data_IF_570082591505
#
_entry.id   IF_570082591505
#
_cell.length_a   1.000
_cell.length_b   1.000
_cell.length_c   1.000
_cell.angle_alpha   90.00
_cell.angle_beta   90.00
_cell.angle_gamma   90.00
#
_symmetry.space_group_name_H-M   'P 1'
#
loop_
_entity.id
_entity.type
_entity.pdbx_description
1 polymer ?
#
# COMPACT_ATOMS: atom_id res chain seq x y z
N UNK A 1 -42.32 1.73 -12.57
CA UNK A 1 -42.28 2.25 -11.39
C UNK A 1 -41.71 3.55 -11.28
N UNK A 2 -41.94 3.97 -9.79
CA UNK A 2 -41.68 5.14 -9.19
C UNK A 2 -39.96 5.26 -8.58
N UNK A 3 -39.23 6.09 -8.64
CA UNK A 3 -37.61 5.58 -7.90
C UNK A 3 -38.02 5.76 -6.37
N UNK A 4 -39.12 5.75 -5.50
CA UNK A 4 -39.66 5.28 -4.10
C UNK A 4 -39.41 4.48 -4.39
N UNK A 5 -40.34 3.26 -5.41
CA UNK A 5 -40.18 1.67 -5.56
C UNK A 5 -38.84 1.15 -5.10
N UNK A 6 -37.91 1.14 -6.11
CA UNK A 6 -36.50 1.17 -6.15
C UNK A 6 -36.06 1.40 -4.77
N UNK A 7 -35.51 2.44 -4.49
CA UNK A 7 -35.69 3.14 -2.76
C UNK A 7 -35.97 2.09 -1.78
N UNK A 8 -37.21 1.41 -1.29
CA UNK A 8 -38.09 1.00 -0.60
C UNK A 8 -37.54 -0.58 -0.50
N UNK A 9 -36.95 -1.31 -1.78
CA UNK A 9 -36.51 -2.62 -1.94
C UNK A 9 -35.29 -2.73 -2.26
N UNK A 10 -34.65 -1.28 -1.30
CA UNK A 10 -33.13 -1.85 -1.28
C UNK A 10 -32.70 -2.19 0.09
N UNK A 11 -31.74 -3.31 0.36
CA UNK A 11 -31.72 -3.85 1.29
C UNK A 11 -31.38 -2.73 2.22
N UNK A 12 -31.74 -3.37 3.76
CA UNK A 12 -30.52 -2.43 4.52
C UNK A 12 -29.26 -2.57 4.51
N UNK A 13 -28.69 -1.43 5.54
CA UNK A 13 -26.91 -1.63 5.57
C UNK A 13 -27.02 -3.53 6.50
N UNK A 14 -27.82 -3.40 7.62
CA UNK A 14 -27.72 -4.55 8.37
C UNK A 14 -28.15 -5.76 7.80
N UNK A 15 -28.85 -5.87 6.96
CA UNK A 15 -29.46 -7.41 5.89
C UNK A 15 -27.69 -7.54 5.03
N UNK A 16 -27.17 -6.62 4.30
CA UNK A 16 -26.41 -6.68 3.64
C UNK A 16 -25.33 -7.02 3.93
N UNK A 17 -24.97 -7.05 5.91
CA UNK A 17 -23.39 -7.35 5.76
C UNK A 17 -23.74 -8.20 6.27
N UNK A 18 -24.86 -8.69 7.36
CA UNK A 18 -25.85 -10.17 7.52
C UNK A 18 -25.57 -11.68 6.10
N UNK A 19 -25.89 -11.00 4.85
CA UNK A 19 -25.78 -11.53 3.53
C UNK A 19 -24.59 -11.58 3.59
N UNK A 20 -23.19 -10.68 3.60
CA UNK A 20 -22.08 -10.51 3.24
C UNK A 20 -21.20 -11.68 4.10
N UNK A 21 -21.62 -11.86 5.47
CA UNK A 21 -20.73 -12.79 6.36
C UNK A 21 -21.37 -14.42 5.93
N UNK A 22 -22.67 -14.31 5.92
CA UNK A 22 -23.00 -15.71 5.17
C UNK A 22 -22.58 -16.24 3.78
N UNK A 23 -21.87 -15.49 3.17
CA UNK A 23 -21.00 -15.47 2.04
C UNK A 23 -19.80 -16.00 2.16
N UNK A 24 -19.39 -17.24 1.76
CA UNK A 24 -17.76 -17.77 2.14
C UNK A 24 -16.73 -17.01 1.57
N UNK A 25 -17.02 -16.02 1.08
CA UNK A 25 -15.80 -15.16 0.98
C UNK A 25 -15.28 -14.18 1.74
N UNK A 26 -16.11 -13.77 1.90
CA UNK A 26 -15.86 -12.48 3.24
C UNK A 26 -15.73 -12.91 4.63
N UNK A 27 -15.90 -14.16 5.20
CA UNK A 27 -15.71 -15.00 6.15
C UNK A 27 -14.23 -15.44 6.33
N UNK A 28 -13.56 -15.15 5.57
CA UNK A 28 -12.13 -15.41 5.71
C UNK A 28 -11.11 -14.50 6.04
N UNK A 29 -11.49 -13.99 7.63
CA UNK A 29 -10.39 -13.11 8.22
C UNK A 29 -10.21 -11.76 7.46
N UNK A 30 -11.43 -11.25 6.79
CA UNK A 30 -11.71 -9.89 6.56
C UNK A 30 -12.05 -8.93 7.85
N UNK A 31 -11.60 -7.63 7.94
CA UNK A 31 -12.25 -7.13 9.19
C UNK A 31 -13.80 -6.67 8.97
N UNK A 32 -14.72 -6.88 9.75
CA UNK A 32 -15.92 -6.61 10.19
C UNK A 32 -16.34 -5.02 9.80
N UNK A 33 -15.48 -4.04 10.37
CA UNK A 33 -15.31 -2.69 9.93
C UNK A 33 -15.34 -2.15 8.28
N UNK A 34 -14.57 -3.04 7.75
CA UNK A 34 -14.31 -3.05 6.18
C UNK A 34 -15.50 -3.13 5.18
N UNK A 35 -15.89 -4.62 5.57
CA UNK A 35 -17.23 -4.76 5.40
C UNK A 35 -18.51 -4.10 5.73
N UNK A 36 -18.52 -3.76 6.94
CA UNK A 36 -19.52 -2.66 6.85
C UNK A 36 -19.26 -1.09 6.07
N UNK A 37 -18.13 -0.51 6.10
CA UNK A 37 -18.08 0.62 4.89
C UNK A 37 -18.25 -0.20 3.64
N UNK A 38 -17.62 -0.66 3.14
CA UNK A 38 -18.15 -1.17 2.07
C UNK A 38 -19.59 -1.68 1.67
N UNK A 39 -19.98 -1.98 2.41
CA UNK A 39 -21.44 -2.34 2.34
C UNK A 39 -22.53 -0.74 2.78
N UNK A 40 -22.25 0.40 3.35
CA UNK A 40 -21.99 1.35 2.97
C UNK A 40 -21.92 2.02 2.05
N UNK A 41 -20.63 2.26 1.20
CA UNK A 41 -20.30 2.47 0.25
C UNK A 41 -21.41 2.18 -1.06
N UNK A 42 -21.56 0.88 -1.10
CA UNK A 42 -22.11 0.58 -1.91
C UNK A 42 -23.42 0.74 -2.17
N UNK A 43 -24.23 0.97 -0.85
CA UNK A 43 -25.92 1.03 -1.14
C UNK A 43 -26.05 2.70 -0.90
N UNK A 44 -24.94 3.83 -0.75
CA UNK A 44 -25.01 5.07 -1.05
C UNK A 44 -24.64 5.19 -2.18
N UNK A 45 -23.86 4.74 -2.83
CA UNK A 45 -23.87 5.16 -4.56
C UNK A 45 -24.93 4.60 -5.40
N UNK A 46 -25.67 3.02 -5.08
CA UNK A 46 -27.21 2.49 -5.16
C UNK A 46 -27.94 3.96 -5.47
N UNK A 47 -27.71 4.64 -4.00
CA UNK A 47 -29.45 4.98 -3.48
C UNK A 47 -28.80 6.35 -4.54
N UNK A 48 -27.82 7.09 -4.54
CA UNK A 48 -27.57 8.09 -5.65
C UNK A 48 -27.68 7.65 -6.74
N UNK A 49 -27.44 6.95 -7.80
CA UNK A 49 -27.69 6.15 -8.70
C UNK A 49 -29.28 6.08 -9.32
N UNK A 50 -30.14 5.83 -8.06
CA UNK A 50 -31.50 5.81 -7.89
C UNK A 50 -32.27 6.72 -8.44
N UNK A 51 -31.56 7.93 -7.40
CA UNK A 51 -31.83 9.62 -7.13
C UNK A 51 -31.56 10.53 -8.53
N UNK A 52 -30.29 9.84 -8.84
CA UNK A 52 -30.41 10.70 -10.43
C UNK A 52 -30.67 10.35 -11.42
N UNK A 53 -31.14 8.85 -11.82
CA UNK A 53 -32.06 8.03 -12.56
C UNK A 53 -32.91 9.15 -13.72
N UNK A 54 -32.88 9.51 -14.83
CA UNK A 54 -33.75 10.35 -15.40
C UNK A 54 -34.95 10.18 -15.66
N UNK A 55 -34.90 8.78 -16.36
CA UNK A 55 -36.06 7.79 -17.06
C UNK A 55 -36.34 6.49 -16.77
N UNK A 56 -37.33 6.01 -16.75
CA UNK A 56 -38.20 4.69 -16.21
C UNK A 56 -36.50 3.31 -16.75
N UNK A 57 -36.17 3.63 -18.01
CA UNK A 57 -34.82 2.59 -18.22
C UNK A 57 -33.57 3.04 -17.47
N UNK A 58 -33.53 4.08 -16.89
CA UNK A 58 -31.73 3.73 -16.70
C UNK A 58 -32.54 3.51 -15.30
N UNK A 59 -33.71 3.38 -14.65
CA UNK A 59 -34.23 2.61 -13.52
C UNK A 59 -33.74 1.28 -13.38
N UNK A 60 -34.39 0.97 -14.23
CA UNK A 60 -34.53 -0.61 -14.35
C UNK A 60 -32.75 -1.32 -14.95
N UNK A 61 -31.91 -0.66 -15.07
CA UNK A 61 -30.48 -1.18 -15.50
C UNK A 61 -29.99 -1.25 -13.79
N UNK A 62 -30.78 -0.60 -12.71
CA UNK A 62 -29.91 -0.57 -11.43
C UNK A 62 -30.45 -1.56 -10.60
N UNK A 63 -29.45 -2.46 -10.41
CA UNK A 63 -29.95 -4.04 -9.64
C UNK A 63 -30.36 -3.64 -8.23
N UNK A 64 -31.35 -3.56 -7.42
CA UNK A 64 -31.51 -3.50 -6.01
C UNK A 64 -31.54 -5.22 -5.29
N UNK A 65 -31.71 -6.13 -6.22
CA UNK A 65 -31.46 -7.93 -5.53
C UNK A 65 -30.05 -7.51 -4.90
N UNK A 66 -30.26 -8.35 -3.21
CA UNK A 66 -29.60 -8.48 -2.77
C UNK A 66 -28.27 -9.51 -3.24
N UNK A 67 -27.85 -10.43 -3.91
CA UNK A 67 -27.11 -10.91 -4.50
C UNK A 67 -25.68 -10.00 -5.18
N UNK A 68 -26.77 -9.26 -5.83
CA UNK A 68 -25.92 -8.39 -7.12
C UNK A 68 -25.16 -7.07 -6.02
N UNK A 69 -25.87 -6.77 -5.31
CA UNK A 69 -25.10 -5.97 -4.20
C UNK A 69 -24.31 -6.60 -3.64
N UNK A 70 -24.27 -7.94 -2.86
CA UNK A 70 -23.19 -8.46 -2.77
C UNK A 70 -21.65 -8.52 -3.59
N UNK A 71 -21.89 -8.27 -5.00
CA UNK A 71 -21.06 -8.75 -6.16
C UNK A 71 -19.95 -7.16 -5.72
N UNK A 72 -21.05 -5.99 -5.63
CA UNK A 72 -20.74 -4.66 -5.77
C UNK A 72 -19.48 -5.10 -4.38
N UNK A 73 -20.46 -5.09 -3.09
CA UNK A 73 -19.41 -5.19 -1.77
C UNK A 73 -18.21 -6.00 -1.59
N UNK A 74 -18.06 -7.15 -2.68
CA UNK A 74 -16.96 -8.03 -2.51
C UNK A 74 -15.63 -7.06 -3.27
N UNK A 75 -16.35 -6.62 -4.39
CA UNK A 75 -15.17 -5.75 -5.21
C UNK A 75 -14.95 -4.45 -4.41
N UNK A 76 -15.58 -3.78 -3.39
CA UNK A 76 -15.30 -2.59 -3.04
C UNK A 76 -14.10 -3.02 -1.71
N UNK A 77 -14.70 -4.34 -1.03
CA UNK A 77 -13.73 -4.97 0.06
C UNK A 77 -12.44 -5.12 -1.11
N UNK A 78 -12.37 -5.87 -1.81
CA UNK A 78 -11.11 -6.51 -2.66
C UNK A 78 -10.23 -4.98 -3.26
N UNK A 79 -10.93 -3.90 -3.77
CA UNK A 79 -10.61 -2.71 -4.11
C UNK A 79 -9.42 -1.94 -2.67
N UNK A 80 -10.44 -2.24 -1.71
CA UNK A 80 -10.07 -1.20 -0.60
C UNK A 80 -8.35 -2.29 0.16
N UNK A 81 -8.50 -3.69 0.10
CA UNK A 81 -7.57 -4.42 0.67
C UNK A 81 -6.53 -4.64 -0.28
N UNK A 82 -6.27 -3.69 -1.59
CA UNK A 82 -5.32 -3.67 -2.91
C UNK A 82 -4.78 -2.96 -1.95
N UNK A 83 -3.41 -3.54 -1.68
CA UNK A 83 -1.83 -2.23 -1.56
C UNK A 83 -1.66 -1.18 -2.56
N UNK A 84 -1.76 0.16 -2.22
CA UNK A 84 -1.08 0.91 -3.15
C UNK A 84 0.01 0.98 -3.38
N UNK A 85 1.22 0.11 -3.11
CA UNK A 85 2.40 0.01 -3.72
C UNK A 85 2.25 -1.40 -3.59
N UNK A 86 2.67 -1.40 -5.10
CA UNK A 86 2.60 -2.86 -5.71
C UNK A 86 3.70 -3.24 -7.16
N UNK A 87 3.86 -4.48 -7.01
CA UNK A 87 4.72 -4.34 -8.44
C UNK A 87 4.00 -3.96 -9.78
N UNK A 88 5.18 -3.45 -10.64
CA UNK A 88 4.51 -2.72 -11.76
C UNK A 88 5.36 -3.96 -13.21
N UNK A 89 5.44 -3.53 -14.04
CA UNK A 89 5.87 -4.47 -15.39
C UNK A 89 6.51 -3.23 -16.34
N UNK A 90 7.96 -2.73 -16.29
CA UNK A 90 8.33 -1.66 -16.88
C UNK A 90 8.29 -2.19 -18.40
N UNK A 91 7.62 -0.83 -19.13
CA UNK A 91 7.68 -1.13 -20.18
C UNK A 91 7.93 -0.03 -21.48
N UNK A 92 8.66 1.34 -20.86
CA UNK A 92 9.28 1.85 -21.34
C UNK A 92 10.91 2.03 -21.90
N UNK A 93 11.72 1.34 -21.59
CA UNK A 93 12.86 1.08 -21.98
C UNK A 93 13.77 1.74 -21.31
N UNK A 94 13.15 2.21 -20.24
CA UNK A 94 14.11 3.54 -19.32
C UNK A 94 14.80 2.12 -17.88
N UNK A 95 15.78 2.55 -18.12
CA UNK A 95 16.81 1.31 -17.06
C UNK A 95 16.11 1.94 -15.50
N UNK A 96 16.76 3.27 -15.26
CA UNK A 96 17.01 3.79 -14.29
C UNK A 96 14.80 4.82 -14.02
N UNK A 97 14.00 4.29 -13.75
CA UNK A 97 12.82 5.15 -13.70
C UNK A 97 12.55 5.74 -12.91
N UNK A 98 12.48 6.79 -12.29
CA UNK A 98 12.70 7.87 -10.90
C UNK A 98 10.85 7.13 -10.21
N UNK A 99 10.14 7.28 -11.06
CA UNK A 99 8.53 6.77 -10.75
C UNK A 99 8.26 5.61 -10.52
N UNK A 100 9.18 4.63 -11.37
CA UNK A 100 8.79 3.13 -10.92
C UNK A 100 9.83 2.73 -9.95
N UNK A 101 10.72 3.65 -8.78
CA UNK A 101 11.68 3.66 -7.84
C UNK A 101 13.25 2.86 -8.40
N UNK A 102 13.65 3.93 -9.67
CA UNK A 102 14.92 3.75 -9.83
C UNK A 102 15.72 2.30 -10.43
N UNK A 103 16.66 2.02 -9.43
CA UNK A 103 17.42 0.67 -9.68
C UNK A 103 16.57 -0.62 -9.48
N UNK A 104 17.01 -1.31 -9.69
CA UNK A 104 16.32 -3.38 -9.30
C UNK A 104 17.49 -3.29 -7.99
N UNK A 105 17.09 -4.33 -7.56
CA UNK A 105 18.01 -4.67 -6.18
C UNK A 105 18.41 -6.05 -6.67
N UNK A 106 19.82 -6.80 -7.05
CA UNK A 106 20.05 -7.61 -7.64
C UNK A 106 19.61 -9.01 -6.49
N UNK A 107 19.39 -10.45 -6.33
CA UNK A 107 18.52 -11.41 -5.60
C UNK A 107 19.81 -11.51 -4.12
N UNK A 108 21.23 -11.22 -4.30
CA UNK A 108 21.75 -11.21 -3.40
C UNK A 108 21.66 -10.13 -2.27
N UNK A 109 21.45 -9.31 -2.99
CA UNK A 109 21.18 -7.90 -1.87
C UNK A 109 19.57 -7.94 -1.23
N UNK A 110 18.50 -8.72 -1.84
CA UNK A 110 17.01 -8.75 -1.76
C UNK A 110 17.41 -9.77 -0.27
N UNK A 111 17.86 -10.68 -0.17
CA UNK A 111 18.60 -12.09 0.40
C UNK A 111 19.03 -11.10 1.81
N UNK A 112 20.17 -10.25 2.00
CA UNK A 112 20.41 -9.06 2.60
C UNK A 112 19.85 -8.18 3.61
N UNK A 113 18.73 -8.07 2.57
CA UNK A 113 17.54 -7.31 3.16
C UNK A 113 16.73 -7.70 3.98
N UNK A 114 16.35 -9.30 3.87
CA UNK A 114 15.89 -9.92 4.42
C UNK A 114 16.43 -10.79 5.67
N UNK A 115 17.56 -10.93 6.01
CA UNK A 115 18.31 -11.17 6.77
C UNK A 115 18.37 -9.97 7.69
N UNK A 116 18.14 -8.76 7.57
CA UNK A 116 18.71 -7.88 8.61
C UNK A 116 17.28 -7.06 8.92
N UNK A 117 16.30 -7.38 7.95
CA UNK A 117 14.90 -7.21 8.44
C UNK A 117 13.94 -8.06 9.04
N UNK A 118 14.42 -9.88 9.36
CA UNK A 118 13.74 -10.59 9.87
C UNK A 118 14.23 -10.86 10.58
N UNK A 119 15.71 -10.67 11.52
CA UNK A 119 16.74 -10.99 12.51
C UNK A 119 17.01 -10.02 13.25
N UNK A 120 17.37 -10.09 14.71
CA UNK A 120 18.41 -9.31 15.20
C UNK A 120 19.75 -9.35 14.56
N UNK A 121 20.48 -8.00 14.49
CA UNK A 121 21.98 -8.02 13.98
C UNK A 121 22.81 -6.99 14.66
N UNK A 122 24.15 -6.90 14.25
CA UNK A 122 25.33 -6.37 14.91
C UNK A 122 25.25 -4.83 14.51
N UNK A 123 24.39 -4.30 13.94
CA UNK A 123 23.96 -2.80 13.28
C UNK A 123 24.49 -1.77 14.16
N UNK A 124 24.86 -1.56 15.75
CA UNK A 124 25.22 -0.79 16.61
C UNK A 124 26.05 -1.76 17.93
N UNK A 125 26.59 -2.98 17.24
CA UNK A 125 27.49 -3.30 18.25
C UNK A 125 28.71 -4.26 17.69
N UNK A 126 29.24 -4.20 18.58
CA UNK A 126 30.88 -4.56 18.29
C UNK A 126 30.70 -5.49 18.75
N UNK A 127 31.01 -7.00 17.99
CA UNK A 127 31.08 -8.47 18.55
C UNK A 127 32.39 -9.04 19.19
N UNK A 128 32.99 -8.40 19.12
CA UNK A 128 34.49 -8.35 20.12
C UNK A 128 34.83 -8.42 20.96
N UNK A 129 33.68 -7.38 21.57
CA UNK A 129 33.94 -6.59 22.99
C UNK A 129 32.39 -6.68 23.39
N UNK A 130 31.32 -6.51 22.80
CA UNK A 130 29.92 -6.66 23.08
C UNK A 130 30.00 -4.75 22.95
N UNK A 131 30.67 -3.77 23.14
CA UNK A 131 30.43 -2.76 23.05
C UNK A 131 29.57 -2.18 22.24
N UNK A 132 29.21 -0.38 22.36
CA UNK A 132 28.52 -0.14 21.12
C UNK A 132 28.78 0.59 20.46
N UNK A 133 28.98 0.08 18.80
CA UNK A 133 29.54 0.20 17.76
C UNK A 133 28.86 1.83 16.93
N UNK A 134 29.41 2.40 15.99
CA UNK A 134 29.10 3.08 15.27
C UNK A 134 28.65 2.42 13.71
N UNK A 135 27.15 2.18 13.54
CA UNK A 135 26.49 2.06 12.20
C UNK A 135 27.15 2.10 10.75
N UNK A 136 27.88 2.92 10.83
CA UNK A 136 28.75 3.98 9.66
C UNK A 136 29.79 2.84 9.08
N UNK A 137 30.51 1.98 10.61
CA UNK A 137 31.68 1.05 10.42
C UNK A 137 31.63 0.41 9.80
N UNK A 138 30.17 -0.55 9.31
CA UNK A 138 29.90 -1.83 8.30
C UNK A 138 30.24 -1.39 6.93
N UNK A 139 30.01 -0.16 6.98
CA UNK A 139 30.51 0.53 4.86
C UNK A 139 31.63 1.56 4.60
N UNK A 140 32.23 1.65 5.90
CA UNK A 140 33.18 2.98 5.73
C UNK A 140 34.11 2.35 4.63
N UNK A 141 34.95 1.19 5.63
CA UNK A 141 36.05 0.64 5.33
C UNK A 141 35.91 0.33 3.88
N UNK A 142 35.25 -0.32 2.95
CA UNK A 142 34.47 -1.04 2.00
C UNK A 142 34.22 0.68 0.89
N UNK A 143 33.66 1.47 1.29
CA UNK A 143 33.60 2.93 0.30
C UNK A 143 35.28 3.88 0.55
N UNK A 144 35.86 3.20 1.33
CA UNK A 144 37.72 4.19 1.09
C UNK A 144 38.34 3.16 0.70
N UNK A 145 37.97 1.91 0.56
CA UNK A 145 38.72 0.70 -0.36
C UNK A 145 38.59 0.99 -1.99
N UNK A 146 37.33 1.28 -1.73
CA UNK A 146 36.44 1.56 -3.45
C UNK A 146 36.74 2.99 -4.22
N UNK A 147 36.80 3.66 -3.49
CA UNK A 147 37.06 5.30 -4.17
C UNK A 147 38.64 5.85 -3.68
N UNK A 148 39.24 5.58 -2.73
CA UNK A 148 40.57 5.79 -2.10
C UNK A 148 40.47 6.97 -1.38
N UNK A 149 39.54 7.17 -0.95
CA UNK A 149 39.23 7.98 0.24
C UNK A 149 39.80 7.96 1.56
N UNK A 150 40.31 9.17 2.83
CA UNK A 150 40.49 8.74 3.78
C UNK A 150 39.56 8.27 4.82
N UNK A 151 38.37 8.78 4.12
CA UNK A 151 36.95 8.58 5.04
C UNK A 151 35.82 8.47 4.45
N UNK A 152 34.67 8.20 4.85
CA UNK A 152 32.95 8.05 4.24
C UNK A 152 32.19 7.97 5.24
N UNK A 153 30.85 8.43 4.76
CA UNK A 153 30.01 8.96 5.51
C UNK A 153 28.75 8.37 4.52
N UNK A 154 27.76 7.71 4.59
CA UNK A 154 26.50 7.07 3.95
C UNK A 154 25.25 8.26 5.14
N UNK A 155 24.67 8.97 4.42
CA UNK A 155 23.61 9.19 4.53
C UNK A 155 22.18 9.08 3.67
N UNK A 156 20.88 9.32 4.13
CA UNK A 156 19.65 8.65 3.80
C UNK A 156 20.08 9.06 2.46
N UNK A 157 19.89 10.16 1.62
CA UNK A 157 20.26 10.80 0.16
C UNK A 157 21.34 11.63 -0.15
N UNK A 158 21.44 11.49 -1.85
CA UNK A 158 22.47 12.53 -2.08
C UNK A 158 22.04 14.12 -1.48
N UNK A 159 20.89 14.78 -1.57
CA UNK A 159 20.25 15.84 -0.73
C UNK A 159 20.58 16.13 0.36
N UNK A 160 20.64 15.02 1.31
CA UNK A 160 21.06 15.38 2.75
C UNK A 160 22.20 15.37 2.65
N UNK A 161 23.45 14.37 1.57
CA UNK A 161 24.75 14.65 1.73
C UNK A 161 25.10 15.88 1.44
N UNK A 162 24.32 16.82 0.49
CA UNK A 162 24.52 18.30 -0.16
C UNK A 162 24.52 19.24 1.03
N UNK A 163 23.40 19.02 1.84
CA UNK A 163 22.93 19.95 2.71
C UNK A 163 24.16 19.95 4.06
N UNK A 164 24.02 18.58 4.08
CA UNK A 164 25.18 18.31 5.83
C UNK A 164 26.77 18.95 5.17
N UNK A 165 27.22 18.65 4.47
CA UNK A 165 28.13 19.07 3.49
C UNK A 165 28.32 20.69 3.27
N UNK A 166 27.73 21.14 2.71
CA UNK A 166 27.31 23.03 2.93
C UNK A 166 27.25 23.48 4.05
N UNK A 167 26.50 22.57 5.24
CA UNK A 167 26.20 23.55 6.49
C UNK A 167 27.96 22.78 7.38
N UNK A 168 28.00 21.60 7.36
CA UNK A 168 29.51 21.64 7.89
C UNK A 168 30.40 22.30 7.38
N UNK A 169 30.31 23.28 6.23
CA UNK A 169 31.92 23.69 5.83
C UNK A 169 31.60 25.25 5.32
N UNK A 170 30.24 25.96 5.55
CA UNK A 170 29.82 26.97 5.50
C UNK A 170 29.42 27.81 6.73
N UNK A 171 29.49 27.52 7.85
CA UNK A 171 29.01 27.78 9.08
C UNK A 171 30.58 27.81 10.02
N UNK A 172 31.70 27.44 9.12
CA UNK A 172 33.14 27.69 9.47
C UNK A 172 33.34 28.88 9.60
#
# INVERSE_FOLDING_TARGET
>A
MDKKDYLRRLSSVNDLIQAAYRNRLMGKGIPRELVTEASRTVLEGVREAILAAKDELSLKKISTDTDDLLTLVEKEVEERLKPSFRRVINATGVVVHTNLGRSLLPEDAIEALVMAGSRYNNLELQLEDGSRGSRQAHLQRLLCELTGAESALVVNNNAAAVLLALTAHAQS
#
